data_IF_951442268439
#
_entry.id   IF_951442268439
#
_cell.length_a   1.000
_cell.length_b   1.000
_cell.length_c   1.000
_cell.angle_alpha   90.00
_cell.angle_beta   90.00
_cell.angle_gamma   90.00
#
_symmetry.space_group_name_H-M   'P 1'
#
loop_
_entity.id
_entity.type
_entity.pdbx_description
1 polymer ?
#
# COMPACT_ATOMS: atom_id res chain seq x y z
N UNK A 1 19.19 6.81 22.50
CA UNK A 1 18.29 5.60 21.33
C UNK A 1 18.09 4.43 22.11
N UNK A 2 17.06 3.94 21.83
CA UNK A 2 16.33 2.22 21.87
C UNK A 2 17.61 1.39 21.74
N UNK A 3 17.91 0.19 22.58
CA UNK A 3 18.16 -1.15 21.80
C UNK A 3 17.59 -1.61 20.87
N UNK A 4 18.52 -2.12 19.48
CA UNK A 4 17.42 -2.65 18.53
C UNK A 4 16.42 -3.49 18.72
N UNK A 5 17.12 -4.58 19.54
CA UNK A 5 16.50 -5.66 20.01
C UNK A 5 14.94 -5.46 20.67
N UNK A 6 14.76 -4.32 21.55
CA UNK A 6 13.90 -3.93 22.13
C UNK A 6 12.82 -3.11 20.99
N UNK A 7 13.68 -2.19 20.01
CA UNK A 7 12.88 -1.56 18.88
C UNK A 7 12.07 -2.75 18.06
N UNK A 8 12.79 -3.69 17.83
CA UNK A 8 12.64 -4.91 17.05
C UNK A 8 11.19 -5.60 17.63
N UNK A 9 11.44 -6.13 18.98
CA UNK A 9 10.48 -6.75 19.87
C UNK A 9 9.13 -5.68 19.58
N UNK A 10 8.99 -4.27 19.55
CA UNK A 10 7.96 -3.77 20.11
C UNK A 10 7.43 -3.37 18.47
N UNK A 11 8.27 -3.49 17.02
CA UNK A 11 7.61 -3.43 16.04
C UNK A 11 6.66 -4.83 15.83
N UNK A 12 7.25 -5.62 16.23
CA UNK A 12 6.76 -7.45 15.95
C UNK A 12 5.10 -7.11 16.36
N UNK A 13 5.36 -6.62 17.83
CA UNK A 13 4.24 -6.83 18.57
C UNK A 13 3.10 -5.66 18.09
N UNK A 14 3.57 -4.51 17.08
CA UNK A 14 2.75 -3.44 16.50
C UNK A 14 1.98 -4.21 15.87
N UNK A 15 2.84 -4.72 14.87
CA UNK A 15 2.27 -5.37 13.31
C UNK A 15 1.26 -6.39 14.03
N UNK A 16 1.52 -7.46 14.56
CA UNK A 16 0.69 -8.56 15.03
C UNK A 16 -0.72 -8.05 15.73
N UNK A 17 -0.81 -6.70 16.48
CA UNK A 17 -1.64 -6.04 16.96
C UNK A 17 -2.69 -5.50 16.30
N UNK A 18 -1.96 -4.78 14.84
CA UNK A 18 -2.65 -4.31 14.36
C UNK A 18 -3.14 -4.99 13.57
N UNK A 19 -2.78 -6.20 12.36
CA UNK A 19 -3.52 -6.98 11.52
C UNK A 19 -4.78 -7.81 12.85
N UNK A 20 -4.44 -8.02 13.96
CA UNK A 20 -5.78 -8.76 14.77
C UNK A 20 -6.59 -7.44 14.83
N UNK A 21 -6.17 -5.95 14.68
CA UNK A 21 -7.49 -5.22 14.49
C UNK A 21 -8.41 -5.17 13.54
N UNK A 22 -7.12 -5.12 12.45
CA UNK A 22 -8.22 -5.25 10.69
C UNK A 22 -8.45 -6.32 10.82
N UNK A 23 -8.79 -7.67 11.10
CA UNK A 23 -9.18 -8.16 11.16
C UNK A 23 -10.42 -8.28 11.75
N UNK A 24 -10.67 -7.43 12.65
CA UNK A 24 -11.69 -7.21 13.66
C UNK A 24 -12.60 -6.06 13.04
N UNK A 25 -11.95 -5.54 12.43
CA UNK A 25 -12.93 -4.43 11.33
C UNK A 25 -13.47 -4.36 9.83
N UNK A 26 -12.45 -5.15 9.43
CA UNK A 26 -12.84 -5.91 8.01
C UNK A 26 -14.32 -7.04 8.80
N UNK A 27 -14.09 -7.87 9.69
CA UNK A 27 -15.31 -8.79 9.82
C UNK A 27 -16.84 -7.72 10.63
N UNK A 28 -16.26 -6.55 10.84
CA UNK A 28 -17.51 -6.11 11.32
C UNK A 28 -17.92 -4.79 10.49
N UNK A 29 -17.40 -4.64 9.02
CA UNK A 29 -17.69 -3.59 8.06
C UNK A 29 -17.20 -2.27 8.16
N UNK A 30 -16.22 -1.84 9.75
CA UNK A 30 -15.36 -0.79 9.76
C UNK A 30 -14.12 -0.99 8.75
N UNK A 31 -14.22 1.29 8.99
CA UNK A 31 -12.74 1.14 8.02
C UNK A 31 -11.28 1.02 9.01
N UNK A 32 -10.65 0.29 8.73
CA UNK A 32 -9.26 0.30 9.44
C UNK A 32 -9.00 1.57 9.69
N UNK A 33 -8.35 1.99 11.20
CA UNK A 33 -7.68 3.16 11.67
C UNK A 33 -5.94 2.73 10.70
N UNK A 34 -5.78 4.24 10.76
CA UNK A 34 -4.67 4.25 9.90
C UNK A 34 -3.22 3.78 10.65
N UNK A 35 -2.19 3.33 10.60
CA UNK A 35 -1.41 2.65 10.92
C UNK A 35 -0.45 3.06 11.90
N UNK A 36 -0.10 5.01 11.64
CA UNK A 36 0.26 5.63 12.24
C UNK A 36 -0.35 5.92 13.17
N UNK A 37 -1.69 6.53 12.97
CA UNK A 37 -2.98 6.61 14.57
C UNK A 37 -2.87 5.78 15.32
N UNK A 38 -3.00 4.01 14.82
CA UNK A 38 -2.68 2.79 15.42
C UNK A 38 -1.78 2.55 16.35
N UNK A 39 -0.24 3.46 15.71
CA UNK A 39 1.01 3.26 16.49
C UNK A 39 0.84 4.30 17.91
N UNK A 40 0.67 4.87 17.51
CA UNK A 40 0.15 6.31 18.93
C UNK A 40 -0.87 5.43 20.01
N UNK A 41 -1.96 5.37 19.43
CA UNK A 41 -2.73 4.63 20.58
C UNK A 41 -2.18 2.89 21.41
N UNK A 42 -1.61 2.37 19.94
CA UNK A 42 -1.10 1.08 21.02
C UNK A 42 0.04 1.55 21.79
N UNK A 43 1.02 1.99 21.62
CA UNK A 43 2.08 2.81 22.59
C UNK A 43 1.24 3.35 23.97
N UNK A 44 0.21 4.12 23.68
CA UNK A 44 -0.56 4.42 24.61
C UNK A 44 -1.17 3.65 25.63
N UNK A 45 -1.68 2.88 24.73
CA UNK A 45 -2.25 1.59 25.81
C UNK A 45 -1.43 0.43 26.08
N UNK A 46 -0.38 0.34 25.71
CA UNK A 46 1.12 0.09 26.20
C UNK A 46 1.65 0.48 27.98
N UNK A 47 2.02 2.19 27.52
CA UNK A 47 2.78 2.77 28.38
C UNK A 47 1.74 3.14 29.72
N UNK A 48 0.35 3.40 29.36
CA UNK A 48 -0.79 3.57 30.40
C UNK A 48 -0.45 5.29 29.74
N UNK A 49 0.58 5.77 29.95
CA UNK A 49 0.51 7.38 29.99
C UNK A 49 1.02 8.13 28.60
N UNK A 50 0.12 9.20 28.09
CA UNK A 50 0.21 10.09 26.89
C UNK A 50 1.88 10.43 26.99
N UNK A 51 2.06 11.00 27.63
CA UNK A 51 3.56 11.49 27.94
C UNK A 51 4.71 10.66 27.55
N UNK A 52 4.20 9.33 28.52
CA UNK A 52 5.61 7.98 28.30
C UNK A 52 5.09 7.87 26.56
N UNK A 53 4.34 7.40 26.21
CA UNK A 53 4.13 7.04 24.80
C UNK A 53 4.53 7.77 23.83
N UNK A 54 4.37 9.32 24.16
CA UNK A 54 4.96 10.26 22.78
C UNK A 54 6.54 9.79 23.32
N UNK A 55 6.97 10.05 24.10
CA UNK A 55 8.54 9.81 24.53
C UNK A 55 9.09 8.78 23.60
N UNK A 56 8.47 7.70 24.17
CA UNK A 56 8.89 6.34 23.55
C UNK A 56 8.84 5.86 22.09
N UNK A 57 7.60 7.00 21.33
CA UNK A 57 7.54 7.11 19.66
C UNK A 57 8.57 7.68 19.42
N UNK A 58 8.96 8.82 20.27
CA UNK A 58 10.61 9.58 19.86
C UNK A 58 11.18 8.52 19.44
N UNK A 59 12.10 8.08 20.98
CA UNK A 59 13.03 6.67 20.78
C UNK A 59 12.70 6.24 19.82
N UNK A 60 11.93 5.40 19.42
CA UNK A 60 11.31 4.64 18.31
C UNK A 60 11.92 5.12 17.23
N UNK A 61 11.57 6.41 16.29
CA UNK A 61 11.78 7.27 16.01
C UNK A 61 13.29 7.25 15.48
N UNK A 62 14.05 7.69 16.37
CA UNK A 62 15.78 8.44 16.14
C UNK A 62 15.84 6.67 16.49
N UNK A 63 15.39 5.72 17.20
CA UNK A 63 15.90 4.32 16.99
C UNK A 63 16.26 3.89 15.12
N UNK A 64 15.31 4.27 14.35
CA UNK A 64 14.81 3.66 13.18
C UNK A 64 16.10 4.76 12.40
N UNK A 65 15.85 5.99 12.67
CA UNK A 65 16.24 6.67 11.22
C UNK A 65 18.29 5.82 11.83
N UNK A 66 18.26 6.02 12.84
CA UNK A 66 19.80 5.67 13.22
C UNK A 66 20.40 4.24 12.81
N UNK A 67 19.26 3.24 12.27
CA UNK A 67 19.42 1.95 12.01
C UNK A 67 19.37 1.63 10.48
N UNK A 68 17.81 2.13 9.44
CA UNK A 68 17.34 1.78 8.23
C UNK A 68 18.56 1.30 7.87
N UNK A 69 19.09 2.12 7.53
CA UNK A 69 20.40 1.58 6.36
C UNK A 69 21.23 0.81 6.69
N UNK A 70 21.18 0.02 7.91
CA UNK A 70 22.41 -1.04 8.09
C UNK A 70 21.31 -2.49 8.70
N UNK A 71 19.75 -2.62 8.67
CA UNK A 71 19.11 -3.28 8.97
C UNK A 71 17.33 -3.40 8.31
N UNK A 72 17.50 -4.21 7.40
CA UNK A 72 16.44 -4.17 6.33
C UNK A 72 14.67 -4.48 7.37
N UNK A 73 14.83 -5.27 8.29
CA UNK A 73 13.75 -4.96 9.66
C UNK A 73 13.09 -3.81 9.70
N UNK A 74 14.24 -2.96 10.38
CA UNK A 74 14.13 -1.57 10.71
C UNK A 74 13.98 -0.43 9.61
N UNK A 75 14.40 -0.68 8.48
CA UNK A 75 13.83 0.01 7.20
C UNK A 75 12.23 -0.28 6.78
N UNK A 76 11.78 -1.62 7.11
CA UNK A 76 10.70 -2.31 6.87
C UNK A 76 9.58 -1.70 7.55
N UNK A 77 10.20 -1.48 8.98
CA UNK A 77 9.32 -0.76 9.69
C UNK A 77 8.95 0.83 10.08
N UNK A 78 10.09 1.64 8.90
CA UNK A 78 10.55 2.88 9.19
C UNK A 78 9.08 3.52 7.55
N UNK A 79 10.09 2.41 7.00
CA UNK A 79 8.66 2.60 5.47
C UNK A 79 7.18 2.50 5.98
N UNK A 80 7.03 1.49 6.38
CA UNK A 80 5.29 1.21 6.78
C UNK A 80 4.64 2.08 7.79
N UNK A 81 5.95 2.50 8.68
CA UNK A 81 5.40 3.36 10.02
C UNK A 81 5.29 5.32 9.33
N UNK A 82 5.61 5.28 7.57
CA UNK A 82 6.13 6.64 7.59
C UNK A 82 7.09 7.62 7.90
N UNK A 83 8.12 6.65 8.53
CA UNK A 83 8.97 7.72 9.57
C UNK A 83 10.52 7.77 8.40
N UNK A 84 10.95 7.18 7.27
CA UNK A 84 11.89 7.01 6.63
C UNK A 84 11.32 7.43 5.11
N UNK A 85 10.21 7.25 4.82
CA UNK A 85 9.83 7.82 3.60
C UNK A 85 8.47 8.58 3.45
N UNK A 86 8.68 10.17 4.09
CA UNK A 86 6.85 10.17 3.88
C UNK A 86 6.02 10.57 2.85
N UNK A 87 7.26 10.87 1.79
CA UNK A 87 6.76 11.54 0.26
C UNK A 87 5.95 9.89 -0.17
N UNK A 88 6.54 9.07 -0.25
CA UNK A 88 6.09 7.98 -0.62
C UNK A 88 5.49 7.18 -0.02
N UNK A 89 4.92 7.48 1.12
CA UNK A 89 4.25 6.77 2.45
C UNK A 89 2.70 6.63 2.06
N UNK A 90 1.88 5.96 1.96
CA UNK A 90 0.02 5.48 2.17
C UNK A 90 0.13 4.80 2.82
N UNK A 91 -1.29 4.80 3.46
CA UNK A 91 -1.89 4.01 3.86
C UNK A 91 -2.03 2.24 3.39
N UNK A 92 -2.46 2.57 1.97
CA UNK A 92 -2.52 1.57 1.11
C UNK A 92 -1.66 0.70 1.12
N UNK A 93 -0.36 1.15 0.95
CA UNK A 93 1.12 0.48 1.09
C UNK A 93 0.72 -0.31 1.96
N UNK A 94 0.89 0.36 3.24
CA UNK A 94 0.63 -0.26 4.66
C UNK A 94 -0.23 -1.30 4.60
N UNK A 95 -1.38 -1.43 4.54
CA UNK A 95 -2.18 -2.15 4.43
C UNK A 95 -1.95 -3.36 3.36
N UNK A 96 -1.55 -3.31 2.36
CA UNK A 96 -0.94 -4.34 1.27
C UNK A 96 0.16 -5.16 1.86
N UNK A 97 1.37 -4.30 2.91
CA UNK A 97 2.41 -5.10 3.39
C UNK A 97 2.06 -5.79 4.53
N UNK A 98 0.84 -5.27 5.89
CA UNK A 98 0.44 -5.96 6.21
C UNK A 98 -0.27 -6.97 5.95
N UNK A 99 -1.37 -7.34 5.12
CA UNK A 99 -1.91 -7.91 4.11
C UNK A 99 -1.10 -9.37 3.98
N UNK A 100 0.10 -9.21 3.05
CA UNK A 100 0.83 -9.53 2.75
C UNK A 100 1.29 -10.31 3.90
N UNK A 101 2.02 -10.37 4.92
CA UNK A 101 2.59 -10.65 6.35
C UNK A 101 1.68 -11.53 7.11
N UNK A 102 0.27 -10.99 6.96
CA UNK A 102 -1.05 -11.85 7.35
C UNK A 102 -1.10 -13.31 6.48
N UNK A 103 -1.33 -13.13 5.07
CA UNK A 103 -1.45 -14.30 4.06
C UNK A 103 -0.37 -15.22 4.12
N UNK A 104 0.70 -14.94 4.25
CA UNK A 104 1.86 -15.94 4.14
C UNK A 104 1.94 -16.47 5.76
N UNK A 105 1.55 -16.06 6.62
CA UNK A 105 1.68 -16.75 7.97
C UNK A 105 0.27 -17.46 8.08
N UNK A 106 -1.00 -17.06 7.32
CA UNK A 106 -1.51 -17.87 7.27
C UNK A 106 -1.73 -19.33 6.54
N UNK A 107 -1.16 -19.16 5.32
CA UNK A 107 -0.56 -19.71 4.29
C UNK A 107 0.31 -21.41 5.12
N UNK A 108 1.62 -20.43 5.61
CA UNK A 108 2.39 -21.12 6.31
C UNK A 108 1.64 -22.00 7.60
N UNK A 109 0.81 -22.38 7.51
CA UNK A 109 0.00 -22.89 8.89
C UNK A 109 0.06 -22.32 9.93
N UNK A 110 0.17 -21.09 10.35
CA UNK A 110 0.31 -20.29 11.93
C UNK A 110 -0.74 -19.34 11.84
N UNK A 111 -1.12 -19.26 13.10
CA UNK A 111 -1.97 -18.00 13.42
C UNK A 111 -1.72 -16.88 13.39
N UNK A 112 -2.53 -15.72 13.35
CA UNK A 112 -2.33 -14.50 12.92
C UNK A 112 -1.78 -13.78 14.78
N UNK A 113 -1.87 -14.34 15.73
CA UNK A 113 -1.60 -13.77 17.34
C UNK A 113 -0.52 -14.84 17.51
N UNK A 114 0.29 -15.15 16.21
CA UNK A 114 1.71 -15.92 16.65
C UNK A 114 2.63 -14.68 15.81
N UNK A 115 2.34 -13.69 14.95
CA UNK A 115 3.36 -13.15 14.29
C UNK A 115 4.54 -13.06 15.25
N UNK A 116 4.37 -12.56 16.21
CA UNK A 116 5.45 -11.24 17.10
C UNK A 116 6.38 -12.17 17.36
N UNK A 117 5.88 -13.40 17.74
CA UNK A 117 6.52 -14.89 18.54
C UNK A 117 7.41 -15.48 17.27
N UNK A 118 6.77 -15.21 16.08
CA UNK A 118 7.44 -15.98 14.67
C UNK A 118 8.72 -14.73 14.16
N UNK A 119 8.05 -13.91 14.15
CA UNK A 119 9.38 -12.75 13.81
C UNK A 119 10.72 -12.25 14.77
N UNK A 120 10.23 -12.95 16.21
CA UNK A 120 11.49 -12.57 17.06
C UNK A 120 12.15 -13.77 17.26
N UNK A 121 11.18 -14.95 17.08
CA UNK A 121 11.88 -16.27 17.28
C UNK A 121 13.20 -16.77 16.41
N UNK A 122 13.71 -16.51 15.40
CA UNK A 122 14.88 -16.87 14.23
C UNK A 122 15.32 -15.23 14.37
N UNK A 123 16.22 -15.56 13.80
CA UNK A 123 17.51 -14.28 13.35
C UNK A 123 16.76 -14.15 12.00
N UNK A 124 16.25 -15.10 11.20
CA UNK A 124 16.03 -14.58 9.79
C UNK A 124 14.60 -15.45 9.52
N UNK A 125 13.56 -14.85 9.88
CA UNK A 125 12.40 -15.75 9.70
C UNK A 125 11.66 -16.26 8.50
N UNK A 126 11.74 -17.19 7.85
CA UNK A 126 11.31 -17.40 6.84
C UNK A 126 9.87 -18.10 6.53
N UNK A 127 9.22 -17.66 5.21
CA UNK A 127 8.20 -18.48 4.75
C UNK A 127 8.60 -19.34 3.67
N UNK A 128 7.52 -19.71 3.12
CA UNK A 128 8.02 -21.55 2.19
C UNK A 128 7.57 -20.28 1.03
N UNK A 129 8.48 -20.67 -0.23
CA UNK A 129 8.52 -19.86 -1.49
C UNK A 129 7.20 -19.82 -1.77
N UNK A 130 6.67 -21.37 -1.86
CA UNK A 130 5.13 -21.49 -2.36
C UNK A 130 4.10 -20.40 -1.20
N UNK A 131 4.18 -20.14 -0.11
CA UNK A 131 3.17 -19.49 0.70
C UNK A 131 3.62 -17.99 0.48
N UNK A 132 4.79 -17.65 0.12
CA UNK A 132 5.10 -16.23 -0.63
C UNK A 132 4.74 -16.05 -1.86
N UNK A 133 4.47 -16.63 -2.89
CA UNK A 133 4.12 -16.44 -3.84
C UNK A 133 2.58 -16.41 -4.25
N UNK A 134 1.88 -17.83 -3.41
CA UNK A 134 0.42 -17.75 -3.24
C UNK A 134 0.06 -16.20 -2.41
N UNK A 135 0.82 -15.62 -1.53
CA UNK A 135 0.37 -14.61 -0.73
C UNK A 135 -0.21 -13.34 -1.74
N UNK A 136 1.29 -13.40 -2.39
CA UNK A 136 1.46 -12.07 -3.19
C UNK A 136 0.24 -12.18 -4.61
N UNK A 137 0.03 -13.28 -4.80
CA UNK A 137 -0.98 -13.33 -6.06
C UNK A 137 -2.47 -13.15 -5.86
N UNK A 138 -2.61 -13.69 -4.42
CA UNK A 138 -3.80 -13.02 -3.86
C UNK A 138 -4.13 -11.66 -2.98
N UNK A 139 -2.95 -11.17 -2.64
CA UNK A 139 -3.13 -9.99 -1.84
C UNK A 139 -3.14 -9.03 -3.10
N UNK A 140 -2.34 -9.38 -4.01
CA UNK A 140 -2.36 -8.29 -5.22
C UNK A 140 -3.54 -8.22 -5.94
N UNK A 141 -4.64 -8.85 -5.73
CA UNK A 141 -6.20 -8.97 -6.24
C UNK A 141 -7.24 -8.26 -5.60
N UNK A 142 -6.37 -8.15 -4.91
CA UNK A 142 -7.34 -7.09 -3.42
C UNK A 142 -7.43 -5.57 -3.82
N UNK A 143 -8.56 -4.89 -3.00
CA UNK A 143 -8.79 -3.45 -3.03
C UNK A 143 -7.39 -2.70 -2.42
N UNK A 144 -6.31 -3.19 -1.52
CA UNK A 144 -5.68 -2.68 -1.09
C UNK A 144 -4.52 -2.48 -1.90
N UNK A 145 -4.00 -3.44 -3.51
CA UNK A 145 -2.88 -3.05 -4.82
C UNK A 145 -3.75 -2.86 -5.98
N UNK A 146 -3.11 -1.39 -6.37
CA UNK A 146 -3.65 -1.00 -7.50
C UNK A 146 -3.70 -1.84 -8.70
N UNK A 147 -2.74 -2.92 -8.79
CA UNK A 147 -2.27 -3.77 -9.98
C UNK A 147 -2.23 -5.30 -9.03
N UNK A 148 -2.53 -6.14 -10.02
CA UNK A 148 -2.67 -7.86 -9.65
C UNK A 148 -0.98 -8.07 -10.60
N UNK A 149 -0.62 -8.74 -9.72
CA UNK A 149 1.16 -9.46 -9.62
C UNK A 149 0.77 -10.50 -10.99
N UNK A 150 1.76 -10.14 -11.95
CA UNK A 150 2.08 -10.96 -12.90
C UNK A 150 2.57 -12.18 -12.64
N UNK A 151 2.80 -13.30 -13.58
CA UNK A 151 3.66 -14.59 -12.90
C UNK A 151 5.25 -14.30 -13.29
N UNK A 152 5.49 -12.71 -14.14
CA UNK A 152 7.34 -12.38 -13.55
C UNK A 152 7.22 -12.09 -12.61
N UNK A 153 6.17 -11.02 -11.98
CA UNK A 153 6.46 -10.91 -10.46
C UNK A 153 6.60 -12.20 -9.48
N UNK A 154 5.91 -13.07 -9.83
CA UNK A 154 5.72 -14.65 -8.98
C UNK A 154 7.02 -15.18 -8.92
N UNK A 155 7.39 -14.89 -9.95
CA UNK A 155 8.28 -15.78 -10.05
C UNK A 155 10.22 -14.73 -9.39
N UNK A 156 9.66 -13.99 -9.67
CA UNK A 156 10.87 -12.43 -9.00
C UNK A 156 10.56 -12.85 -6.90
N UNK A 157 9.69 -13.61 -7.13
CA UNK A 157 9.69 -13.84 -5.53
C UNK A 157 10.36 -14.82 -5.31
N UNK A 158 10.56 -15.97 -6.35
CA UNK A 158 11.23 -17.02 -6.32
C UNK A 158 12.60 -17.21 -6.05
N UNK A 159 13.24 -15.85 -6.46
CA UNK A 159 14.55 -15.29 -6.61
C UNK A 159 14.85 -14.52 -5.31
N UNK A 160 14.29 -14.15 -4.30
CA UNK A 160 14.54 -13.63 -3.08
C UNK A 160 15.31 -14.37 -2.21
N UNK A 161 15.92 -13.96 -1.75
CA UNK A 161 17.01 -13.72 -0.63
C UNK A 161 16.27 -15.54 0.33
N UNK A 162 17.03 -16.39 0.73
CA UNK A 162 16.65 -17.76 1.57
C UNK A 162 17.41 -17.56 2.52
N UNK A 163 16.80 -17.94 3.75
CA UNK A 163 17.85 -18.12 4.91
C UNK A 163 18.06 -20.16 5.07
N UNK A 164 18.82 -20.18 5.73
CA UNK A 164 19.35 -21.49 5.81
C UNK A 164 18.29 -23.01 5.45
N UNK A 165 17.05 -22.90 5.87
CA UNK A 165 15.95 -24.15 5.52
C UNK A 165 15.37 -23.33 4.26
N UNK A 166 16.08 -22.99 3.18
CA UNK A 166 15.23 -22.58 1.91
C UNK A 166 14.19 -21.95 2.01
N UNK A 167 13.82 -21.07 3.04
CA UNK A 167 12.60 -20.47 3.03
C UNK A 167 12.96 -18.80 2.95
N UNK A 168 11.73 -18.37 2.10
CA UNK A 168 12.00 -16.69 1.82
C UNK A 168 12.07 -16.30 3.31
N UNK A 169 13.13 -15.22 3.32
CA UNK A 169 13.33 -14.38 4.22
C UNK A 169 11.94 -13.82 4.32
N UNK A 170 11.10 -13.22 5.48
CA UNK A 170 9.65 -12.62 5.45
C UNK A 170 10.29 -10.92 4.70
N UNK A 171 11.62 -10.28 5.65
CA UNK A 171 11.42 -8.90 5.58
C UNK A 171 12.02 -8.43 4.47
N UNK A 172 12.39 -9.11 3.69
CA UNK A 172 13.18 -9.06 1.69
C UNK A 172 11.33 -9.36 1.03
N UNK A 173 10.50 -9.93 1.60
CA UNK A 173 8.95 -10.03 0.87
C UNK A 173 8.35 -9.29 1.05
N UNK A 174 8.17 -8.65 2.78
CA UNK A 174 7.64 -7.16 3.11
C UNK A 174 8.43 -6.32 2.08
N UNK A 175 9.72 -6.16 2.23
CA UNK A 175 10.40 -5.31 1.33
C UNK A 175 9.92 -5.06 -0.33
N UNK A 176 9.82 -6.23 -0.95
CA UNK A 176 9.51 -6.43 -2.18
C UNK A 176 7.74 -6.13 -2.01
N UNK A 177 7.45 -6.24 -1.48
CA UNK A 177 5.35 -5.71 -1.58
C UNK A 177 5.34 -4.63 -1.56
N UNK A 178 6.41 -3.53 -0.61
CA UNK A 178 6.43 -2.25 -0.40
C UNK A 178 6.84 -1.72 -1.99
N UNK A 179 7.60 -2.57 -2.22
CA UNK A 179 8.15 -1.56 -4.04
C UNK A 179 7.56 -1.73 -5.32
N UNK A 180 6.87 -3.32 -4.86
CA UNK A 180 6.04 -3.41 -6.25
C UNK A 180 4.67 -2.66 -5.78
N UNK A 181 4.28 -2.32 -4.65
CA UNK A 181 2.69 -1.78 -4.16
C UNK A 181 3.30 0.00 -4.87
N UNK A 182 4.63 0.41 -4.60
CA UNK A 182 4.81 1.92 -5.11
C UNK A 182 4.88 1.91 -6.54
N UNK A 183 5.40 1.08 -7.26
CA UNK A 183 5.68 0.95 -8.52
C UNK A 183 3.88 0.66 -8.95
N UNK A 184 3.82 -0.15 -8.38
CA UNK A 184 1.85 -0.36 -8.79
C UNK A 184 1.32 1.38 -8.92
N UNK A 185 0.90 1.62 -8.09
CA UNK A 185 0.89 3.09 -8.19
C UNK A 185 1.10 3.85 -9.07
N UNK A 186 1.93 4.01 -9.42
CA UNK A 186 2.81 5.19 -10.62
C UNK A 186 2.25 4.28 -11.80
N UNK A 187 2.20 3.69 -11.94
CA UNK A 187 2.10 2.37 -13.25
C UNK A 187 0.66 3.02 -13.48
N UNK A 188 -0.33 2.38 -12.75
CA UNK A 188 -1.71 2.89 -12.72
C UNK A 188 -1.95 4.23 -12.90
N UNK A 189 -1.35 5.23 -12.81
CA UNK A 189 -1.22 6.43 -12.26
C UNK A 189 -1.44 6.68 -13.71
N UNK A 190 0.32 6.62 -14.29
CA UNK A 190 0.00 6.77 -15.76
C UNK A 190 -0.44 6.52 -16.81
N UNK A 191 -1.06 5.16 -16.70
CA UNK A 191 -1.66 4.57 -17.25
C UNK A 191 -3.74 5.27 -17.67
N UNK A 192 -3.82 5.90 -16.60
CA UNK A 192 -5.11 6.83 -16.22
C UNK A 192 -4.62 8.54 -17.30
N UNK A 193 -3.28 8.95 -16.80
CA UNK A 193 -2.75 9.83 -18.01
C UNK A 193 -2.57 9.65 -19.60
N UNK A 194 -2.34 8.42 -19.45
CA UNK A 194 -2.31 8.44 -21.04
C UNK A 194 -3.94 8.06 -21.59
N UNK A 195 -4.94 7.26 -20.46
CA UNK A 195 -6.01 7.51 -21.01
C UNK A 195 -6.53 9.06 -20.99
N UNK A 196 -6.42 9.81 -20.24
CA UNK A 196 -6.77 10.77 -20.63
C UNK A 196 -6.50 11.97 -21.37
N UNK A 197 -5.19 11.41 -22.36
CA UNK A 197 -4.84 11.98 -23.53
C UNK A 197 -5.43 11.55 -24.72
N UNK A 198 -6.13 10.14 -24.80
CA UNK A 198 -6.18 9.65 -25.69
C UNK A 198 -8.02 9.97 -25.80
N UNK A 199 -8.68 10.73 -24.83
CA UNK A 199 -9.87 10.80 -25.02
C UNK A 199 -9.78 12.46 -24.84
N UNK A 200 -9.12 13.17 -25.11
CA UNK A 200 -8.60 14.81 -24.46
C UNK A 200 -8.55 15.16 -26.18
N UNK A 201 -9.55 15.18 -27.05
CA UNK A 201 -9.80 15.14 -28.66
C UNK A 201 -9.30 16.15 -29.01
N UNK A 202 -9.18 17.57 -28.71
CA UNK A 202 -9.35 18.86 -29.21
C UNK A 202 -7.92 18.97 -29.06
N UNK A 203 -6.87 18.58 -27.96
CA UNK A 203 -5.75 18.50 -27.34
C UNK A 203 -5.18 19.71 -26.85
N UNK A 204 -6.40 20.23 -26.01
CA UNK A 204 -6.68 21.55 -25.05
C UNK A 204 -5.73 21.45 -23.63
N UNK A 205 -5.80 20.29 -23.34
CA UNK A 205 -5.15 19.64 -22.05
C UNK A 205 -6.09 19.63 -20.70
N UNK A 206 -7.16 19.53 -21.46
CA UNK A 206 -8.65 19.32 -20.15
C UNK A 206 -9.59 18.18 -20.71
N UNK A 207 -10.54 17.93 -20.32
CA UNK A 207 -11.84 16.98 -20.89
C UNK A 207 -12.70 18.19 -20.57
N UNK A 208 -13.59 18.26 -21.43
CA UNK A 208 -15.07 18.78 -21.17
C UNK A 208 -16.08 17.37 -21.60
N UNK A 209 -17.50 17.76 -20.96
CA UNK A 209 -18.05 16.73 -20.27
C UNK A 209 -18.43 15.39 -21.45
N UNK A 210 -18.69 15.71 -22.56
CA UNK A 210 -18.65 14.75 -23.71
C UNK A 210 -17.42 13.62 -23.72
N UNK A 211 -16.36 14.40 -23.50
CA UNK A 211 -14.93 14.02 -23.44
C UNK A 211 -14.70 12.52 -21.80
N UNK A 212 -15.14 13.51 -21.08
CA UNK A 212 -14.76 12.73 -19.60
C UNK A 212 -15.99 11.21 -19.65
N UNK A 213 -17.18 12.10 -19.99
CA UNK A 213 -18.34 11.05 -20.23
C UNK A 213 -17.78 9.52 -21.11
N UNK A 214 -17.19 9.72 -22.26
CA UNK A 214 -16.67 8.98 -23.10
C UNK A 214 -15.69 8.22 -22.31
N UNK A 215 -14.49 8.60 -21.65
CA UNK A 215 -13.88 7.98 -20.67
C UNK A 215 -14.17 7.44 -19.64
N UNK A 216 -15.09 7.86 -18.53
CA UNK A 216 -15.70 7.24 -17.66
C UNK A 216 -16.30 5.55 -17.90
N UNK A 217 -17.01 6.13 -19.20
CA UNK A 217 -17.69 4.84 -19.88
C UNK A 217 -16.57 3.75 -20.55
N UNK A 218 -15.69 3.71 -20.45
CA UNK A 218 -14.61 3.04 -21.13
C UNK A 218 -13.63 2.06 -19.49
N UNK A 219 -14.13 2.89 -18.47
CA UNK A 219 -12.84 2.79 -17.28
C UNK A 219 -14.12 2.56 -16.26
N UNK A 220 -15.28 1.99 -16.17
CA UNK A 220 -16.29 2.07 -15.24
C UNK A 220 -17.47 1.26 -15.91
N UNK A 221 -18.64 0.72 -15.23
CA UNK A 221 -19.40 -0.26 -15.88
C UNK A 221 -20.82 1.09 -15.50
N UNK A 222 -20.15 2.17 -15.25
CA UNK A 222 -21.25 3.60 -14.96
C UNK A 222 -21.74 3.54 -16.14
N UNK A 223 -23.17 3.39 -16.73
CA UNK A 223 -23.64 3.95 -17.84
C UNK A 223 -24.87 5.22 -17.74
N UNK A 224 -25.23 5.61 -16.66
CA UNK A 224 -26.58 6.76 -16.16
C UNK A 224 -25.23 7.97 -15.95
N UNK A 225 -26.10 8.83 -16.93
CA UNK A 225 -25.42 9.94 -17.04
C UNK A 225 -25.71 10.96 -16.13
N UNK A 226 -26.77 10.48 -15.14
CA UNK A 226 -26.64 11.53 -13.60
C UNK A 226 -25.63 11.13 -12.88
N UNK A 227 -25.11 10.18 -12.78
CA UNK A 227 -24.17 9.56 -12.29
C UNK A 227 -22.46 9.96 -12.49
N UNK A 228 -22.23 10.00 -13.95
CA UNK A 228 -21.14 10.48 -15.01
C UNK A 228 -21.35 12.30 -14.63
N UNK A 229 -22.47 12.97 -15.01
CA UNK A 229 -22.45 14.34 -14.96
C UNK A 229 -22.02 14.70 -12.74
N UNK A 230 -22.46 14.03 -12.22
CA UNK A 230 -22.55 13.86 -10.46
C UNK A 230 -20.54 14.29 -10.59
N UNK A 231 -20.03 12.76 -11.38
CA UNK A 231 -19.05 12.92 -11.17
C UNK A 231 -17.52 13.97 -11.52
N UNK A 232 -18.64 14.67 -12.90
CA UNK A 232 -17.95 15.61 -13.12
C UNK A 232 -17.52 16.77 -12.67
N UNK A 233 -19.01 17.32 -12.01
CA UNK A 233 -18.96 18.39 -11.22
C UNK A 233 -18.12 18.29 -9.94
N UNK A 234 -18.01 17.05 -9.11
CA UNK A 234 -17.40 16.84 -8.07
C UNK A 234 -15.33 17.02 -8.69
N UNK A 235 -15.24 16.85 -10.03
CA UNK A 235 -13.70 16.62 -10.61
C UNK A 235 -13.66 17.98 -10.84
N UNK A 236 -14.76 18.55 -10.96
CA UNK A 236 -14.40 19.81 -11.36
C UNK A 236 -13.82 20.59 -10.09
N UNK A 237 -14.79 20.46 -9.22
CA UNK A 237 -14.23 21.17 -7.80
C UNK A 237 -13.03 20.77 -7.10
N UNK A 238 -12.65 20.11 -7.38
CA UNK A 238 -11.14 19.98 -7.17
C UNK A 238 -9.83 20.74 -7.38
N UNK A 239 -10.50 21.33 -8.72
CA UNK A 239 -9.49 22.92 -9.07
C UNK A 239 -9.81 23.77 -8.33
N UNK A 240 -8.97 24.50 -7.62
CA UNK A 240 -9.47 25.97 -6.97
C UNK A 240 -9.56 27.46 -7.89
N UNK A 241 -9.42 27.17 -9.48
CA UNK A 241 -9.73 27.80 -10.80
C UNK A 241 -11.16 28.01 -10.91
N UNK A 242 -11.94 28.84 -11.00
CA UNK A 242 -13.37 28.98 -11.72
C UNK A 242 -13.23 28.27 -13.13
N UNK A 243 -12.28 27.68 -13.55
CA UNK A 243 -12.81 27.08 -15.13
C UNK A 243 -13.26 25.26 -15.17
N UNK A 244 -14.17 25.38 -15.71
CA UNK A 244 -15.11 24.13 -15.35
C UNK A 244 -14.60 23.03 -16.20
N UNK A 245 -13.13 22.90 -15.65
CA UNK A 245 -12.07 21.62 -16.65
C UNK A 245 -11.31 20.92 -15.40
N UNK A 246 -11.42 19.62 -16.04
CA UNK A 246 -10.46 18.59 -15.34
C UNK A 246 -9.42 18.17 -16.27
N UNK A 247 -8.13 18.31 -15.06
CA UNK A 247 -6.57 18.30 -15.58
C UNK A 247 -6.28 16.81 -15.59
N UNK A 248 -5.17 16.37 -16.55
CA UNK A 248 -5.15 14.64 -15.94
C UNK A 248 -4.64 14.05 -14.62
N UNK A 249 -4.31 14.79 -13.85
CA UNK A 249 -3.90 15.04 -12.58
C UNK A 249 -5.16 14.76 -11.40
N UNK A 250 -6.10 15.81 -11.88
CA UNK A 250 -7.42 15.23 -11.02
C UNK A 250 -8.02 14.19 -11.38
N UNK A 251 -8.01 13.92 -12.53
CA UNK A 251 -8.72 12.70 -12.98
C UNK A 251 -8.28 11.44 -12.56
N UNK A 252 -6.56 11.54 -12.60
CA UNK A 252 -5.81 10.30 -11.82
C UNK A 252 -6.59 9.98 -10.42
N UNK A 253 -6.82 11.50 -10.05
CA UNK A 253 -7.30 10.89 -8.21
C UNK A 253 -8.52 10.62 -7.89
N UNK A 254 -9.36 11.11 -9.02
CA UNK A 254 -10.48 10.78 -8.75
C UNK A 254 -10.82 9.22 -9.16
N UNK A 255 -9.99 8.76 -10.15
CA UNK A 255 -10.10 7.49 -10.33
C UNK A 255 -9.68 6.59 -9.48
N UNK A 256 -8.70 6.83 -8.41
CA UNK A 256 -7.93 6.80 -7.28
C UNK A 256 -8.90 6.29 -6.14
N UNK A 257 -10.00 7.91 -6.19
CA UNK A 257 -11.03 7.73 -5.16
C UNK A 257 -11.78 6.50 -5.29
N UNK A 258 -12.38 6.19 -6.61
CA UNK A 258 -13.30 5.70 -7.21
C UNK A 258 -13.14 4.09 -7.65
N UNK A 259 -11.99 4.15 -7.31
CA UNK A 259 -11.66 2.35 -7.57
C UNK A 259 -11.96 2.14 -8.87
N UNK A 260 -11.55 3.03 -10.15
CA UNK A 260 -11.38 2.90 -11.39
C UNK A 260 -10.72 1.67 -11.76
N UNK A 261 -10.70 0.52 -13.09
CA UNK A 261 -10.09 -0.29 -13.50
C UNK A 261 -8.99 0.53 -14.24
N UNK A 262 -7.53 0.45 -14.83
CA UNK A 262 -7.42 1.27 -15.66
C UNK A 262 -7.04 -0.02 -16.72
N UNK A 263 -7.64 0.02 -17.41
CA UNK A 263 -7.47 -0.61 -18.72
C UNK A 263 -5.79 -1.06 -19.20
N UNK A 264 -5.57 -2.63 -19.54
CA UNK A 264 -4.53 -2.82 -19.05
C UNK A 264 -3.00 -2.69 -20.61
N UNK A 265 -3.92 -1.89 -21.61
CA UNK A 265 -3.35 -0.98 -23.12
C UNK A 265 -2.72 0.24 -22.67
N UNK A 266 -3.01 0.42 -21.48
CA UNK A 266 -2.52 1.89 -20.64
C UNK A 266 -1.43 1.82 -20.19
N UNK A 267 -0.70 0.11 -19.27
CA UNK A 267 -0.54 -0.16 -18.33
C UNK A 267 1.19 -0.93 -18.46
N UNK A 268 1.63 -0.03 -20.48
CA UNK A 268 2.48 -0.77 -20.90
C UNK A 268 3.92 0.47 -19.97
N UNK A 269 5.07 -0.03 -20.12
CA UNK A 269 6.16 0.08 -19.42
C UNK A 269 6.19 1.82 -20.50
N UNK A 270 5.72 2.38 -21.25
CA UNK A 270 6.26 3.21 -22.12
C UNK A 270 5.89 4.49 -21.27
N UNK A 271 6.81 5.67 -20.83
CA UNK A 271 6.28 6.59 -20.68
C UNK A 271 5.15 7.49 -21.58
N UNK A 272 4.33 8.16 -21.05
CA UNK A 272 3.69 8.81 -22.18
C UNK A 272 4.68 9.88 -23.17
N UNK A 273 4.17 10.61 -24.06
CA UNK A 273 4.40 11.17 -25.04
C UNK A 273 4.77 12.74 -23.70
N UNK A 274 6.11 13.35 -23.83
CA UNK A 274 5.98 14.82 -23.07
C UNK A 274 5.20 15.65 -24.12
#
# INVERSE_FOLDING_TARGET
AMAVENVLRLVHEAYEVKILADIKDDAADRPRQSFTDFLKSFLVRKYGLKSIATKQLGEIYNSVIAQEAKLERVRCFGLISGMVDKEGWSQGMCDFTLNMLKKVCDLDGRAPNNISEWLSADKEPGATPEAAALAMHEVSRTKVCPLAASDSVIEEIGRLPKNEAGNVIVHNLLMFAIEYHKKSVVKVKSGFMKLFLQHDTNGDGVLELQEFSAMIKNVSSMNDEREICALYEEAAAFEDDDDDTITKETFAELASKYQFECPTEFLDDDPPPE
#
